data_IF_109436875839
#
_entry.id   IF_109436875839
#
_cell.length_a   1.000
_cell.length_b   1.000
_cell.length_c   1.000
_cell.angle_alpha   90.00
_cell.angle_beta   90.00
_cell.angle_gamma   90.00
#
_symmetry.space_group_name_H-M   'P 1'
#
loop_
_entity.id
_entity.type
_entity.pdbx_description
1 polymer ?
#
# COMPACT_ATOMS: atom_id res chain seq x y z
N UNK A 1 -16.39 2.13 -11.94
CA UNK A 1 -14.55 1.19 -11.81
C UNK A 1 -14.05 1.86 -11.09
N UNK A 2 -12.88 1.53 -10.70
CA UNK A 2 -11.50 2.17 -9.91
C UNK A 2 -10.15 1.21 -9.73
N UNK A 3 -9.15 1.74 -9.34
CA UNK A 3 -7.85 1.29 -9.87
C UNK A 3 -7.50 0.10 -8.29
N UNK A 4 -8.08 0.20 -6.87
CA UNK A 4 -8.15 -0.35 -6.16
C UNK A 4 -9.53 -1.54 -5.55
N UNK A 5 -10.45 -2.08 -6.63
CA UNK A 5 -11.52 -2.47 -6.11
C UNK A 5 -11.07 -4.28 -5.59
N UNK A 6 -9.72 -4.53 -6.10
CA UNK A 6 -9.71 -5.71 -5.44
C UNK A 6 -8.72 -6.11 -4.36
N UNK A 7 -9.03 -7.05 -3.55
CA UNK A 7 -8.02 -7.63 -2.39
C UNK A 7 -7.40 -9.24 -2.33
N UNK A 8 -6.60 -9.35 -2.75
CA UNK A 8 -5.95 -11.00 -2.85
C UNK A 8 -6.60 -11.08 -4.64
N UNK A 9 -6.27 -10.12 -5.47
CA UNK A 9 -6.84 -10.33 -7.07
C UNK A 9 -8.37 -10.98 -7.00
N UNK A 10 -9.39 -10.26 -5.66
CA UNK A 10 -10.65 -11.19 -5.69
C UNK A 10 -11.80 -9.51 -5.57
N UNK A 11 -12.59 -9.36 -5.61
CA UNK A 11 -13.63 -8.47 -5.82
C UNK A 11 -14.51 -8.98 -4.76
N UNK A 12 -14.19 -9.93 -4.25
CA UNK A 12 -15.61 -10.46 -3.12
C UNK A 12 -16.20 -9.49 -2.22
N UNK A 13 -14.53 -9.06 -1.28
CA UNK A 13 -15.46 -7.73 -0.26
C UNK A 13 -16.23 -7.04 -0.78
N UNK A 14 -15.83 -6.25 -2.30
CA UNK A 14 -16.87 -4.95 -2.54
C UNK A 14 -17.92 -5.74 -2.85
N UNK A 15 -18.11 -6.80 -3.06
CA UNK A 15 -19.52 -7.53 -3.76
C UNK A 15 -20.12 -7.48 -2.39
N UNK A 16 -19.74 -8.15 -1.53
CA UNK A 16 -20.46 -8.14 -0.47
C UNK A 16 -20.67 -6.33 0.22
N UNK A 17 -19.84 -6.15 0.48
CA UNK A 17 -20.33 -4.51 1.36
C UNK A 17 -21.21 -4.05 0.44
N UNK A 18 -21.24 -4.30 -0.74
CA UNK A 18 -22.34 -3.84 -1.79
C UNK A 18 -23.53 -4.69 -2.08
N UNK A 19 -23.83 -5.31 -1.63
CA UNK A 19 -24.93 -6.36 -1.82
C UNK A 19 -24.96 -7.37 -3.32
N UNK A 20 -23.71 -6.79 -4.33
CA UNK A 20 -23.64 -7.59 -5.15
C UNK A 20 -23.67 -8.93 -5.14
N UNK A 21 -24.66 -9.00 -6.24
CA UNK A 21 -24.60 -10.50 -6.50
C UNK A 21 -23.63 -11.46 -7.19
N UNK A 22 -22.97 -12.52 -7.34
CA UNK A 22 -21.98 -12.62 -8.09
C UNK A 22 -22.02 -13.80 -9.55
N UNK A 23 -23.37 -13.69 -9.85
CA UNK A 23 -23.95 -14.45 -11.01
C UNK A 23 -24.26 -13.28 -11.64
N UNK A 24 -24.62 -12.06 -11.67
CA UNK A 24 -24.96 -10.99 -12.34
C UNK A 24 -24.05 -9.48 -12.46
N UNK A 25 -23.44 -9.87 -11.86
CA UNK A 25 -21.87 -8.61 -11.66
C UNK A 25 -21.12 -9.32 -12.38
N UNK A 26 -20.94 -8.36 -13.63
CA UNK A 26 -19.53 -8.37 -14.51
C UNK A 26 -18.32 -7.73 -13.53
N UNK A 27 -17.15 -8.87 -13.87
CA UNK A 27 -16.17 -7.92 -13.55
C UNK A 27 -14.55 -8.34 -14.30
N UNK A 28 -13.77 -7.00 -14.16
CA UNK A 28 -12.71 -6.82 -15.25
C UNK A 28 -11.88 -6.42 -14.01
N UNK A 29 -10.72 -7.18 -14.27
CA UNK A 29 -9.09 -7.05 -13.70
C UNK A 29 -8.53 -7.03 -14.65
N UNK A 30 -7.61 -5.28 -14.94
CA UNK A 30 -6.83 -5.03 -15.61
C UNK A 30 -5.57 -5.02 -15.27
N UNK A 31 -4.43 -5.67 -15.76
CA UNK A 31 -3.02 -5.18 -14.99
C UNK A 31 -3.09 -4.08 -15.27
N UNK A 32 -1.55 -3.47 -14.37
CA UNK A 32 -1.26 -2.26 -14.75
C UNK A 32 -0.47 -2.10 -16.04
N UNK A 33 -0.20 -1.21 -16.72
CA UNK A 33 0.89 -0.96 -17.77
C UNK A 33 1.89 -0.66 -17.08
N UNK A 34 2.27 -0.54 -15.77
CA UNK A 34 3.66 0.14 -15.80
C UNK A 34 4.96 -0.85 -15.25
N UNK A 35 5.87 -0.73 -15.68
CA UNK A 35 7.05 -1.53 -15.15
C UNK A 35 7.79 -1.50 -14.11
N UNK A 36 7.38 -1.89 -13.27
CA UNK A 36 7.54 -1.62 -11.89
C UNK A 36 8.93 -2.01 -11.55
N UNK A 37 9.07 -3.01 -11.81
CA UNK A 37 10.89 -3.27 -11.99
C UNK A 37 11.70 -2.12 -12.15
N UNK A 38 11.62 -1.66 -12.72
CA UNK A 38 12.53 -0.33 -13.35
C UNK A 38 12.22 0.72 -12.97
N UNK A 39 10.75 0.94 -12.95
CA UNK A 39 10.18 2.55 -12.28
C UNK A 39 9.76 2.99 -11.02
N UNK A 40 10.12 1.69 -10.08
CA UNK A 40 9.62 1.70 -8.62
C UNK A 40 10.99 0.64 -7.67
N UNK A 41 11.13 1.70 -6.41
CA UNK A 41 12.12 0.57 -5.75
C UNK A 41 11.11 0.67 -4.27
N UNK A 42 11.47 -0.30 -3.44
CA UNK A 42 10.77 -0.78 -2.70
C UNK A 42 11.95 -0.94 -1.28
N UNK A 43 11.87 -0.23 -0.57
CA UNK A 43 12.63 -0.41 0.96
C UNK A 43 11.69 -0.69 2.11
N UNK A 44 12.55 -1.32 2.67
CA UNK A 44 11.86 -2.16 4.40
C UNK A 44 13.02 -1.68 5.24
N UNK A 45 13.19 -0.51 6.07
CA UNK A 45 13.56 -0.51 7.17
C UNK A 45 13.36 -1.55 8.23
N UNK A 46 14.42 -1.64 8.59
CA UNK A 46 14.67 -2.72 9.55
C UNK A 46 15.44 -1.91 11.03
N UNK A 47 15.10 -0.90 11.01
CA UNK A 47 15.25 -0.20 12.55
C UNK A 47 14.26 0.48 13.14
N UNK A 48 13.36 0.45 12.40
CA UNK A 48 11.86 1.28 12.89
C UNK A 48 11.42 0.48 13.69
N UNK A 49 11.25 0.66 14.92
CA UNK A 49 10.67 -0.03 16.08
C UNK A 49 8.93 0.06 15.69
N UNK A 50 8.41 -1.43 15.94
CA UNK A 50 6.84 -1.41 15.97
C UNK A 50 6.38 -0.26 16.53
N UNK A 51 4.98 0.26 15.76
CA UNK A 51 4.20 1.05 16.51
C UNK A 51 3.49 0.93 17.82
N UNK A 52 3.27 -0.61 18.71
CA UNK A 52 2.94 -0.48 19.94
C UNK A 52 4.08 -0.76 20.75
N UNK A 53 5.44 -1.17 20.19
CA UNK A 53 6.18 -1.18 21.29
C UNK A 53 7.43 -0.48 21.72
N UNK A 54 6.90 1.10 21.23
CA UNK A 54 7.17 2.16 21.54
C UNK A 54 6.31 3.22 22.28
N UNK A 55 6.92 4.02 23.06
CA UNK A 55 5.61 5.35 22.79
C UNK A 55 5.36 6.28 21.68
N UNK A 56 4.15 6.36 21.46
CA UNK A 56 3.74 7.69 20.29
C UNK A 56 4.89 8.72 19.55
N UNK A 57 5.83 8.71 20.62
CA UNK A 57 6.64 10.15 20.59
C UNK A 57 7.73 9.62 19.98
N UNK A 58 8.36 8.50 20.37
CA UNK A 58 9.60 7.91 20.10
C UNK A 58 9.21 7.38 18.84
N UNK A 59 8.06 6.56 18.00
CA UNK A 59 8.10 6.03 17.06
C UNK A 59 7.45 7.59 16.07
N UNK A 60 6.95 8.37 16.64
CA UNK A 60 6.62 9.68 15.61
C UNK A 60 8.08 10.47 15.22
N UNK A 61 9.60 10.16 15.87
CA UNK A 61 10.50 10.69 16.04
C UNK A 61 11.26 9.89 14.90
N UNK A 62 11.32 8.14 15.32
CA UNK A 62 12.22 7.34 14.56
C UNK A 62 11.79 8.01 12.81
N UNK A 63 10.51 7.86 12.65
CA UNK A 63 9.35 7.52 11.60
C UNK A 63 9.96 8.95 10.85
N UNK A 64 9.93 10.16 11.66
CA UNK A 64 10.37 11.23 10.99
C UNK A 64 12.05 10.98 10.42
N UNK A 65 12.95 10.70 11.65
CA UNK A 65 14.46 10.58 10.97
C UNK A 65 14.46 10.00 9.77
N UNK A 66 13.64 8.65 9.26
CA UNK A 66 13.88 7.54 8.54
C UNK A 66 13.47 8.63 7.06
N UNK A 67 12.29 9.45 7.07
CA UNK A 67 11.56 10.29 6.06
C UNK A 67 12.70 11.27 5.84
N UNK A 68 13.14 12.13 6.74
CA UNK A 68 14.35 12.96 6.24
C UNK A 68 15.16 12.45 5.46
N UNK A 69 15.70 10.96 6.04
CA UNK A 69 17.26 10.27 5.36
C UNK A 69 17.05 9.90 3.80
N UNK A 70 15.36 9.44 3.95
CA UNK A 70 15.32 9.34 2.65
C UNK A 70 15.06 10.03 1.58
N UNK A 71 13.92 11.32 1.74
CA UNK A 71 14.30 12.27 1.00
C UNK A 71 15.56 13.06 0.70
N UNK A 72 16.41 12.93 1.43
CA UNK A 72 18.20 13.29 1.23
C UNK A 72 18.54 12.56 0.62
N UNK A 73 18.63 11.54 0.34
CA UNK A 73 18.85 10.58 -0.85
C UNK A 73 18.54 9.78 -1.64
N UNK A 74 17.22 10.64 -1.93
CA UNK A 74 16.39 10.66 -3.16
C UNK A 74 17.03 12.35 -3.83
N UNK A 75 17.44 12.90 -3.21
CA UNK A 75 17.42 14.39 -3.63
C UNK A 75 16.06 15.04 -3.87
N UNK A 76 15.03 14.77 -3.20
CA UNK A 76 14.10 15.39 -3.41
C UNK A 76 13.19 14.74 -2.38
#
# INVERSE_FOLDING_TARGET
>A
TSASLTVNHSFHYIQKELGLDSISTDKLMISSPFEYKNQVQLLIPEDLPEINAVSIDEFVIALTEHIISIAEAAKG
#
